data_IF_078353987638
#
_entry.id   IF_078353987638
#
_cell.length_a   1.000
_cell.length_b   1.000
_cell.length_c   1.000
_cell.angle_alpha   90.00
_cell.angle_beta   90.00
_cell.angle_gamma   90.00
#
_symmetry.space_group_name_H-M   'P 1'
#
loop_
_entity.id
_entity.type
_entity.pdbx_description
1 polymer ?
#
# COMPACT_ATOMS: atom_id res chain seq x y z
N UNK A 1 -80.65 47.13 17.47
CA UNK A 1 -79.83 45.56 17.80
C UNK A 1 -79.14 45.38 16.84
N UNK A 2 -78.00 45.59 16.37
CA UNK A 2 -77.48 44.89 15.48
C UNK A 2 -76.69 44.15 15.97
N UNK A 3 -76.46 42.87 15.28
CA UNK A 3 -76.05 41.58 15.36
C UNK A 3 -74.41 41.56 13.87
N UNK A 4 -73.63 41.65 14.44
CA UNK A 4 -72.04 41.58 13.81
C UNK A 4 -71.61 40.27 14.02
N UNK A 5 -71.58 40.00 12.53
CA UNK A 5 -71.46 38.32 11.98
C UNK A 5 -69.90 38.37 11.61
N UNK A 6 -68.87 37.78 12.29
CA UNK A 6 -67.74 37.66 12.65
C UNK A 6 -67.45 36.42 11.24
N UNK A 7 -66.82 37.07 10.01
CA UNK A 7 -66.52 35.57 9.51
C UNK A 7 -64.87 35.27 9.59
N UNK A 8 -65.04 33.98 9.68
CA UNK A 8 -63.52 33.93 10.24
C UNK A 8 -62.80 33.41 8.31
N UNK A 9 -62.00 34.16 8.26
CA UNK A 9 -61.03 33.40 6.83
C UNK A 9 -60.24 32.32 7.74
N UNK A 10 -60.25 31.05 7.01
CA UNK A 10 -59.18 30.38 7.10
C UNK A 10 -58.22 30.22 6.07
N UNK A 11 -56.74 30.95 6.24
CA UNK A 11 -55.69 30.85 5.35
C UNK A 11 -54.90 29.23 5.68
N UNK A 12 -55.30 28.46 4.51
CA UNK A 12 -55.06 27.44 3.94
C UNK A 12 -52.97 27.87 3.67
N UNK A 13 -52.20 27.44 4.25
CA UNK A 13 -51.02 27.80 3.75
C UNK A 13 -50.48 26.46 3.09
N UNK A 14 -50.18 26.20 2.00
CA UNK A 14 -49.69 25.34 0.92
C UNK A 14 -48.32 25.21 1.39
N UNK A 15 -47.37 24.83 2.24
CA UNK A 15 -46.10 24.11 2.75
C UNK A 15 -45.77 23.22 1.47
N UNK A 16 -44.89 23.67 0.54
CA UNK A 16 -44.45 23.32 -1.01
C UNK A 16 -43.06 22.52 0.22
N UNK A 17 -43.28 21.56 0.51
CA UNK A 17 -42.17 20.79 0.79
C UNK A 17 -40.87 20.24 -0.43
N UNK A 18 -40.39 21.46 -1.26
CA UNK A 18 -39.41 21.05 -1.90
C UNK A 18 -38.32 19.92 -1.68
N UNK A 19 -38.37 18.75 -1.56
CA UNK A 19 -37.13 17.46 -1.13
C UNK A 19 -36.36 18.29 -2.59
N UNK A 20 -35.43 19.27 -2.49
CA UNK A 20 -34.00 19.29 -3.23
C UNK A 20 -33.02 18.76 -2.71
N UNK A 21 -33.28 17.40 -4.16
CA UNK A 21 -32.42 16.35 -3.76
C UNK A 21 -31.01 17.48 -4.66
N UNK A 22 -29.97 17.77 -3.20
CA UNK A 22 -28.65 18.14 -3.34
C UNK A 22 -27.83 17.22 -4.83
N UNK A 23 -27.56 17.62 -5.86
CA UNK A 23 -26.83 16.62 -6.88
C UNK A 23 -25.61 16.76 -6.14
N UNK A 24 -25.00 15.60 -5.47
CA UNK A 24 -23.40 15.35 -5.16
C UNK A 24 -23.50 15.24 -3.88
N UNK A 25 -23.81 14.60 -2.85
CA UNK A 25 -23.93 13.64 -1.59
C UNK A 25 -23.37 12.85 -1.91
N UNK A 26 -21.83 12.63 -2.18
CA UNK A 26 -20.69 11.11 -2.72
C UNK A 26 -21.35 10.09 -1.49
N UNK A 27 -21.81 9.26 -1.41
CA UNK A 27 -21.93 8.06 -0.80
C UNK A 27 -20.91 7.90 0.69
N UNK A 28 -21.19 7.53 1.82
CA UNK A 28 -19.83 7.20 2.64
C UNK A 28 -18.85 6.82 1.57
N UNK A 29 -17.48 7.15 2.02
CA UNK A 29 -16.38 7.47 1.38
C UNK A 29 -15.50 5.54 1.93
N UNK A 30 -15.83 4.91 0.82
CA UNK A 30 -14.98 3.68 1.95
C UNK A 30 -13.18 3.51 1.12
N UNK A 31 -12.71 2.65 2.31
CA UNK A 31 -11.18 3.16 1.68
C UNK A 31 -11.06 2.27 0.90
N UNK A 32 -10.24 2.38 -0.07
CA UNK A 32 -9.14 2.03 -1.48
C UNK A 32 -8.72 0.90 -0.61
N UNK A 33 -8.49 -0.36 -1.93
CA UNK A 33 -7.39 -1.46 -0.83
C UNK A 33 -6.33 -1.72 -2.10
N UNK A 34 -5.21 -1.85 -0.69
CA UNK A 34 -4.14 -2.26 -1.88
C UNK A 34 -3.39 -4.05 -1.31
N UNK A 35 -3.08 -4.39 -2.67
CA UNK A 35 -2.32 -5.89 -2.15
C UNK A 35 -1.89 -6.34 -3.01
N UNK A 36 -0.36 -6.93 -2.64
CA UNK A 36 0.88 -7.12 -3.54
C UNK A 36 0.25 -8.46 -4.35
N UNK A 37 0.14 -8.21 -5.41
CA UNK A 37 0.12 -9.55 -6.72
C UNK A 37 0.65 -10.64 -6.63
N UNK A 38 2.18 -9.87 -6.89
CA UNK A 38 3.40 -10.63 -7.05
C UNK A 38 4.90 -10.18 -6.79
N UNK A 39 5.79 -10.63 -6.99
CA UNK A 39 7.17 -9.94 -6.91
C UNK A 39 8.30 -10.48 -7.98
N UNK A 40 8.46 -9.57 -8.46
CA UNK A 40 9.02 -10.10 -9.77
C UNK A 40 10.60 -9.94 -9.95
N UNK A 41 11.45 -10.11 -10.62
CA UNK A 41 12.82 -10.29 -10.31
C UNK A 41 13.29 -9.56 -11.69
N UNK A 42 13.78 -8.52 -11.92
CA UNK A 42 13.99 -7.03 -12.66
C UNK A 42 14.69 -7.01 -13.62
N UNK A 43 15.75 -7.71 -12.58
CA UNK A 43 17.24 -7.78 -13.43
C UNK A 43 18.32 -9.08 -12.12
N UNK A 44 18.95 -9.24 -12.33
CA UNK A 44 19.19 -10.58 -11.97
C UNK A 44 20.90 -10.77 -12.35
N UNK A 45 21.69 -10.57 -11.43
CA UNK A 45 23.12 -11.29 -11.72
C UNK A 45 23.62 -12.06 -10.28
N UNK A 46 24.50 -12.50 -11.07
CA UNK A 46 24.94 -13.95 -9.77
C UNK A 46 25.55 -13.70 -8.95
N UNK A 47 25.53 -13.68 -7.91
CA UNK A 47 26.23 -13.50 -6.36
C UNK A 47 27.91 -13.51 -6.86
N UNK A 48 28.34 -12.70 -6.36
CA UNK A 48 30.57 -12.54 -6.30
C UNK A 48 30.26 -12.14 -4.98
N UNK A 49 31.12 -12.61 -4.22
CA UNK A 49 31.64 -12.17 -3.07
C UNK A 49 31.87 -10.81 -3.24
N UNK A 50 32.31 -9.94 -1.75
CA UNK A 50 32.69 -8.85 -2.07
C UNK A 50 34.34 -9.09 -2.22
N UNK A 51 34.73 -7.73 -2.99
CA UNK A 51 34.29 -6.10 -2.96
C UNK A 51 33.55 -6.36 -4.12
N UNK A 52 33.16 -7.39 -4.25
CA UNK A 52 32.13 -7.05 -5.97
C UNK A 52 30.76 -6.63 -5.08
N UNK A 53 30.01 -5.80 -5.85
CA UNK A 53 28.80 -5.40 -5.87
C UNK A 53 27.84 -5.52 -6.93
N UNK A 54 26.60 -6.78 -6.42
CA UNK A 54 26.16 -7.50 -7.09
C UNK A 54 24.84 -6.67 -7.10
N UNK A 55 23.89 -5.82 -7.87
CA UNK A 55 22.42 -5.41 -7.79
C UNK A 55 21.73 -6.48 -7.87
N UNK A 56 20.69 -6.30 -6.75
CA UNK A 56 19.01 -7.02 -7.21
C UNK A 56 17.94 -6.00 -7.41
N UNK A 57 17.25 -6.23 -8.81
CA UNK A 57 16.42 -5.62 -8.77
C UNK A 57 15.00 -6.37 -8.29
N UNK A 58 14.18 -5.72 -7.68
CA UNK A 58 13.14 -6.16 -7.72
C UNK A 58 11.56 -5.40 -8.21
N UNK A 59 11.04 -5.73 -8.94
CA UNK A 59 9.32 -5.38 -9.03
C UNK A 59 8.27 -5.73 -8.31
N UNK A 60 7.89 -4.87 -7.47
CA UNK A 60 6.98 -5.22 -6.80
C UNK A 60 5.38 -4.88 -6.96
N UNK A 61 4.32 -5.58 -7.56
CA UNK A 61 3.00 -5.35 -8.19
C UNK A 61 1.67 -5.35 -7.25
N UNK A 62 1.69 -3.98 -7.21
CA UNK A 62 0.35 -4.03 -6.42
C UNK A 62 -0.61 -3.87 -7.09
N UNK A 63 -2.04 -4.24 -7.03
CA UNK A 63 -3.53 -4.18 -7.07
C UNK A 63 -3.71 -3.36 -6.25
N UNK A 64 -4.11 -2.09 -6.57
CA UNK A 64 -5.03 -0.99 -6.14
C UNK A 64 -6.29 -0.79 -6.51
N UNK A 65 -7.07 -1.08 -5.47
CA UNK A 65 -8.77 -0.93 -5.81
C UNK A 65 -9.62 0.47 -5.61
N UNK A 66 -10.38 0.62 -6.27
CA UNK A 66 -11.17 1.74 -5.11
C UNK A 66 -12.60 1.45 -5.67
N UNK A 67 -13.03 1.23 -4.53
CA UNK A 67 -14.69 0.60 -4.67
C UNK A 67 -15.87 1.39 -4.84
N UNK A 68 -14.95 2.83 -4.00
CA UNK A 68 -16.36 3.94 -4.89
C UNK A 68 -16.97 3.74 -5.95
N UNK A 69 -17.55 5.14 -6.02
CA UNK A 69 -18.71 5.09 -7.39
C UNK A 69 -17.64 6.59 -8.03
N UNK A 70 -16.74 6.82 -7.60
CA UNK A 70 -16.29 8.41 -8.07
C UNK A 70 -14.38 8.05 -7.93
N UNK A 71 -14.09 8.87 -8.57
CA UNK A 71 -12.52 8.16 -8.68
C UNK A 71 -11.51 8.74 -7.48
N UNK A 72 -10.44 8.40 -7.24
CA UNK A 72 -9.55 8.69 -6.03
C UNK A 72 -8.59 8.65 -6.49
N UNK A 73 -7.50 9.33 -5.97
CA UNK A 73 -6.04 9.38 -6.73
C UNK A 73 -5.17 9.15 -5.15
N UNK A 74 -4.11 8.01 -5.88
CA UNK A 74 -2.83 7.56 -5.28
C UNK A 74 -2.08 8.80 -5.11
N UNK A 75 -1.32 8.98 -3.72
CA UNK A 75 -0.33 10.36 -3.89
C UNK A 75 0.65 9.92 -3.33
N UNK A 76 1.05 9.25 -2.03
CA UNK A 76 1.71 8.27 -1.42
C UNK A 76 1.71 6.86 -1.27
N UNK A 77 3.08 6.55 -1.33
CA UNK A 77 3.07 4.97 -0.67
C UNK A 77 4.31 4.87 -0.51
N UNK A 78 4.70 4.38 0.65
CA UNK A 78 5.28 3.66 1.64
C UNK A 78 5.60 2.04 1.83
N UNK A 79 6.31 0.99 2.04
CA UNK A 79 6.12 -0.12 2.64
C UNK A 79 7.68 -0.27 2.80
N UNK A 80 8.07 -1.49 3.84
CA UNK A 80 9.51 -2.43 4.22
C UNK A 80 9.19 -3.38 3.70
N UNK A 81 10.68 -3.83 2.73
CA UNK A 81 10.82 -4.62 2.29
C UNK A 81 11.52 -5.72 3.44
N UNK A 82 11.30 -6.85 3.64
CA UNK A 82 12.12 -7.78 4.29
C UNK A 82 12.18 -9.04 4.11
N UNK A 83 13.14 -9.86 3.81
CA UNK A 83 13.30 -11.29 3.36
C UNK A 83 13.15 -12.12 4.87
N UNK A 84 13.25 -13.36 4.51
CA UNK A 84 13.04 -14.31 5.33
C UNK A 84 14.61 -14.84 5.60
N UNK A 85 15.12 -14.62 6.90
CA UNK A 85 16.64 -15.37 7.06
C UNK A 85 16.56 -16.74 7.73
N UNK A 86 15.18 -17.35 8.08
CA UNK A 86 15.00 -18.57 8.80
C UNK A 86 13.32 -18.45 8.63
N UNK A 87 12.94 -19.54 8.77
CA UNK A 87 11.09 -19.62 9.00
C UNK A 87 10.49 -18.75 9.88
N UNK A 88 9.86 -18.02 9.10
CA UNK A 88 9.41 -16.78 10.20
C UNK A 88 9.89 -15.55 10.82
N UNK A 89 11.27 -15.74 10.41
CA UNK A 89 12.51 -14.50 10.77
C UNK A 89 12.53 -13.71 9.69
N UNK A 90 11.89 -12.72 9.58
CA UNK A 90 12.23 -11.88 8.25
C UNK A 90 12.72 -10.49 9.42
N UNK A 91 13.66 -9.97 7.95
CA UNK A 91 14.72 -8.96 8.16
C UNK A 91 14.39 -7.83 6.78
N UNK A 92 14.02 -6.56 7.72
CA UNK A 92 14.35 -4.97 7.11
C UNK A 92 15.57 -5.15 6.31
N UNK A 93 15.17 -4.54 4.85
CA UNK A 93 16.00 -4.61 3.78
C UNK A 93 16.59 -3.09 3.65
N UNK A 94 15.19 -3.11 3.00
CA UNK A 94 14.67 -1.67 2.17
C UNK A 94 13.62 -1.09 2.54
N UNK A 95 13.18 0.25 2.49
CA UNK A 95 11.60 1.21 2.49
C UNK A 95 11.27 1.68 1.50
N UNK A 96 11.04 1.43 0.76
CA UNK A 96 10.99 2.18 -1.08
C UNK A 96 9.62 3.31 -0.83
N UNK A 97 9.87 4.37 -1.55
CA UNK A 97 8.51 5.49 -0.98
C UNK A 97 8.26 5.85 -2.60
N UNK A 98 6.88 6.18 -3.07
CA UNK A 98 6.39 5.90 -4.31
C UNK A 98 5.71 7.53 -3.83
N UNK A 99 5.91 8.27 -4.97
CA UNK A 99 4.92 10.15 -4.66
C UNK A 99 4.37 9.92 -6.35
N UNK A 100 4.19 9.18 -7.19
CA UNK A 100 3.89 9.10 -8.24
C UNK A 100 2.52 9.05 -7.92
N UNK A 101 1.54 10.36 -8.53
CA UNK A 101 0.21 10.30 -8.76
C UNK A 101 -0.70 9.79 -9.39
N UNK A 102 -1.50 8.28 -8.79
CA UNK A 102 -2.05 7.89 -9.95
C UNK A 102 -3.84 7.58 -9.63
N UNK A 103 -4.56 8.56 -10.79
CA UNK A 103 -5.72 8.22 -10.33
C UNK A 103 -6.34 6.74 -10.60
N UNK A 104 -7.16 6.20 -9.68
CA UNK A 104 -7.81 5.17 -9.80
C UNK A 104 -10.04 5.60 -10.06
N UNK A 105 -10.33 5.16 -10.99
CA UNK A 105 -11.22 5.48 -11.35
C UNK A 105 -12.58 4.62 -10.56
N UNK A 106 -13.51 5.22 -10.29
CA UNK A 106 -14.56 4.03 -9.61
C UNK A 106 -14.29 2.95 -9.76
N UNK A 107 -14.98 1.97 -8.92
CA UNK A 107 -15.16 0.52 -9.22
C UNK A 107 -14.36 -0.14 -10.28
N UNK A 108 -13.10 0.45 -9.93
CA UNK A 108 -11.96 -0.04 -10.82
C UNK A 108 -10.70 -0.61 -10.13
N UNK A 109 -9.77 -1.21 -10.51
CA UNK A 109 -8.49 -1.90 -9.74
C UNK A 109 -6.90 -1.72 -11.11
N UNK A 110 -6.58 -0.68 -10.81
CA UNK A 110 -5.31 -0.56 -11.20
C UNK A 110 -3.87 -1.19 -10.85
N UNK A 111 -3.08 -1.38 -11.64
CA UNK A 111 -2.25 -2.26 -11.62
C UNK A 111 -1.14 -0.63 -11.18
N UNK A 112 0.25 -0.96 -9.83
CA UNK A 112 1.09 0.14 -9.62
C UNK A 112 2.55 -0.77 -9.92
N UNK A 113 3.59 -1.09 -10.38
CA UNK A 113 4.70 -1.03 -10.19
C UNK A 113 5.77 -0.26 -9.09
N UNK A 114 6.19 -0.81 -7.89
CA UNK A 114 7.26 -0.38 -7.69
C UNK A 114 8.80 -1.34 -7.77
N UNK A 115 9.31 -0.50 -7.61
CA UNK A 115 10.68 -1.02 -8.54
C UNK A 115 11.99 -0.93 -7.33
N UNK A 116 12.77 -1.90 -6.15
CA UNK A 116 13.27 -1.63 -5.75
C UNK A 116 14.69 -1.90 -6.10
N UNK A 117 16.04 -1.36 -5.81
CA UNK A 117 17.44 -2.18 -5.62
C UNK A 117 18.21 -2.13 -4.52
N UNK A 118 18.57 -3.59 -4.60
CA UNK A 118 19.34 -3.96 -3.61
C UNK A 118 20.45 -4.44 -4.05
N UNK A 119 21.67 -4.46 -2.80
CA UNK A 119 23.03 -3.90 -3.09
C UNK A 119 23.99 -4.86 -2.26
N UNK A 120 24.57 -6.07 -2.73
CA UNK A 120 25.02 -7.60 -1.89
C UNK A 120 26.27 -6.77 -1.07
N UNK A 121 26.75 -5.54 -1.33
CA UNK A 121 27.89 -5.43 -0.57
C UNK A 121 27.00 -4.26 0.67
N UNK A 122 26.00 -3.73 0.49
CA UNK A 122 25.84 -2.88 1.52
C UNK A 122 24.33 -3.67 2.26
N UNK A 123 23.66 -4.25 1.67
CA UNK A 123 22.79 -5.03 2.72
C UNK A 123 23.35 -5.56 4.10
N UNK A 124 24.34 -6.57 4.04
CA UNK A 124 25.48 -6.83 5.13
C UNK A 124 25.52 -5.82 6.55
N UNK A 125 26.01 -4.94 5.84
CA UNK A 125 26.04 -3.28 6.81
C UNK A 125 24.78 -3.07 7.19
N UNK A 126 23.85 -3.09 6.61
CA UNK A 126 22.20 -2.43 7.24
C UNK A 126 22.15 -3.14 8.11
N UNK A 127 22.17 -4.79 7.72
CA UNK A 127 21.98 -5.87 8.66
C UNK A 127 22.27 -5.80 9.96
N UNK A 128 23.71 -5.71 10.25
CA UNK A 128 24.27 -5.18 11.35
C UNK A 128 23.89 -3.91 12.05
N UNK A 129 23.48 -2.84 11.05
CA UNK A 129 23.09 -2.04 12.16
C UNK A 129 21.84 -2.16 12.99
N UNK A 130 20.62 -2.70 11.92
CA UNK A 130 19.29 -2.97 12.29
C UNK A 130 19.08 -4.22 12.78
N UNK A 131 19.53 -4.82 12.85
CA UNK A 131 19.37 -6.43 13.11
C UNK A 131 20.59 -7.14 14.15
N UNK A 132 21.26 -6.27 14.11
CA UNK A 132 22.51 -6.90 14.58
C UNK A 132 22.84 -8.20 15.83
N UNK A 133 22.14 -7.70 16.75
CA UNK A 133 21.61 -8.54 18.39
C UNK A 133 20.63 -9.38 17.38
N UNK A 134 19.69 -9.43 16.90
CA UNK A 134 18.63 -10.60 16.07
C UNK A 134 19.59 -11.83 15.37
N UNK A 135 20.40 -11.23 14.24
CA UNK A 135 21.20 -11.75 13.54
C UNK A 135 21.86 -13.30 14.18
N UNK A 136 22.49 -12.37 15.24
CA UNK A 136 24.06 -12.95 16.16
C UNK A 136 23.04 -13.97 17.04
N UNK A 137 21.57 -14.07 17.94
CA UNK A 137 20.89 -14.43 18.51
C UNK A 137 20.52 -15.68 17.69
N UNK A 138 20.00 -15.27 16.30
CA UNK A 138 19.84 -16.85 15.86
C UNK A 138 20.90 -17.19 15.10
N UNK A 139 21.90 -17.33 15.68
CA UNK A 139 23.45 -17.90 14.62
C UNK A 139 23.91 -17.66 13.52
N UNK A 140 23.01 -16.47 12.70
CA UNK A 140 23.09 -16.17 11.26
C UNK A 140 24.43 -15.20 11.45
N UNK A 141 24.93 -15.22 9.83
CA UNK A 141 25.79 -14.22 9.56
C UNK A 141 25.24 -13.46 8.64
N UNK A 142 25.25 -11.87 8.04
CA UNK A 142 24.63 -11.19 7.42
C UNK A 142 25.11 -11.33 5.75
N UNK A 143 26.50 -11.77 5.84
CA UNK A 143 26.99 -12.03 4.54
C UNK A 143 26.86 -13.11 3.92
N UNK A 144 26.32 -14.62 4.62
CA UNK A 144 25.81 -16.01 4.43
C UNK A 144 24.65 -15.75 4.23
N UNK A 145 23.77 -14.81 4.71
CA UNK A 145 21.76 -14.97 4.60
C UNK A 145 21.89 -14.11 2.77
N UNK A 146 23.10 -12.64 2.58
CA UNK A 146 23.14 -11.79 1.44
C UNK A 146 23.45 -12.85 0.88
N UNK A 147 24.53 -13.96 0.55
CA UNK A 147 24.91 -14.86 -0.71
C UNK A 147 23.48 -15.80 -0.70
N UNK A 148 22.78 -16.29 0.08
CA UNK A 148 21.83 -17.32 0.26
C UNK A 148 20.27 -16.68 -0.43
N UNK A 149 20.09 -15.70 0.11
CA UNK A 149 19.09 -14.72 -0.89
C UNK A 149 19.27 -14.44 -2.23
N UNK A 150 20.19 -14.13 -2.57
CA UNK A 150 20.91 -13.49 -3.94
C UNK A 150 21.14 -14.63 -5.16
N UNK A 151 21.06 -16.22 -4.51
CA UNK A 151 21.39 -17.30 -5.00
C UNK A 151 20.01 -18.26 -5.36
N UNK A 152 18.74 -17.56 -4.42
CA UNK A 152 17.62 -18.49 -4.43
C UNK A 152 16.57 -17.37 -5.12
N UNK A 153 16.80 -15.97 -5.34
CA UNK A 153 16.03 -15.42 -5.17
C UNK A 153 14.84 -15.36 -6.51
N UNK A 154 15.71 -16.20 -8.04
CA UNK A 154 15.12 -16.36 -8.96
C UNK A 154 13.72 -17.46 -8.85
N UNK A 155 13.84 -18.53 -7.77
CA UNK A 155 12.85 -19.52 -7.46
C UNK A 155 12.06 -19.15 -6.60
N UNK A 156 12.30 -17.83 -5.48
CA UNK A 156 11.35 -17.03 -4.85
C UNK A 156 11.35 -18.50 -3.31
N UNK A 157 12.57 -19.51 -3.10
CA UNK A 157 12.35 -20.23 -2.28
C UNK A 157 12.68 -19.84 -0.94
N UNK A 158 12.61 -18.88 -0.72
CA UNK A 158 12.05 -18.19 0.72
C UNK A 158 11.17 -16.86 0.91
N UNK A 159 10.33 -16.69 1.92
CA UNK A 159 9.36 -15.19 2.29
C UNK A 159 10.31 -13.89 1.70
N UNK A 160 9.37 -13.49 0.74
CA UNK A 160 9.90 -12.02 0.79
C UNK A 160 8.22 -10.89 1.51
N UNK A 161 8.48 -10.48 2.48
CA UNK A 161 7.43 -9.57 3.31
C UNK A 161 7.74 -8.05 3.10
N UNK A 162 6.43 -7.66 2.98
CA UNK A 162 5.99 -6.57 2.69
C UNK A 162 5.25 -6.28 4.09
N UNK A 163 5.81 -5.21 4.74
CA UNK A 163 5.47 -4.63 6.29
C UNK A 163 5.21 -3.46 6.37
N UNK A 164 4.74 -2.61 7.18
CA UNK A 164 4.54 -1.43 7.97
C UNK A 164 3.99 -0.50 6.45
N UNK A 165 3.09 -1.46 5.72
CA UNK A 165 3.02 -0.71 4.43
C UNK A 165 1.90 0.94 4.33
N UNK A 166 2.13 1.87 4.01
CA UNK A 166 1.17 2.88 3.99
C UNK A 166 0.58 3.64 2.61
N UNK A 167 -0.13 3.67 2.19
CA UNK A 167 -0.87 4.06 1.21
C UNK A 167 -1.70 5.32 1.30
N UNK A 168 -1.57 6.56 1.35
CA UNK A 168 -2.26 7.77 1.05
C UNK A 168 -2.99 8.27 -0.53
N UNK A 169 -4.60 7.99 -0.14
CA UNK A 169 -5.23 8.71 -1.22
C UNK A 169 -5.92 9.82 -0.95
N UNK A 170 -6.39 10.38 -1.87
CA UNK A 170 -7.10 11.68 -2.17
C UNK A 170 -8.41 11.63 -2.92
N UNK A 171 -9.31 11.99 -2.41
CA UNK A 171 -10.57 12.09 -3.13
C UNK A 171 -11.95 12.77 -2.62
N UNK A 172 -12.75 12.80 -3.51
CA UNK A 172 -14.57 13.76 -2.93
C UNK A 172 -14.41 13.97 -1.90
N UNK A 173 -14.60 12.59 -0.23
CA UNK A 173 -14.26 12.72 1.00
C UNK A 173 -13.23 13.36 1.93
N UNK A 174 -12.15 13.65 0.73
CA UNK A 174 -11.14 14.22 2.01
C UNK A 174 -9.90 12.89 1.69
N UNK A 175 -8.83 13.41 2.53
CA UNK A 175 -7.64 12.50 2.64
C UNK A 175 -7.97 11.00 2.83
N UNK A 176 -7.85 10.01 2.33
CA UNK A 176 -7.77 8.50 3.41
C UNK A 176 -6.01 8.17 3.35
N UNK A 177 -5.89 7.32 4.82
CA UNK A 177 -4.76 6.57 4.92
C UNK A 177 -4.91 5.05 4.90
N UNK A 178 -4.72 4.36 4.41
CA UNK A 178 -4.67 2.87 3.91
C UNK A 178 -3.46 1.87 4.34
N UNK A 179 -3.22 1.38 5.50
CA UNK A 179 -2.43 0.55 5.88
C UNK A 179 -2.67 -0.92 5.12
N UNK A 180 -1.45 -1.16 4.50
CA UNK A 180 -1.23 -2.83 4.38
C UNK A 180 -0.10 -3.71 4.48
N UNK A 181 -0.45 -5.02 4.19
CA UNK A 181 1.00 -5.90 4.68
C UNK A 181 0.65 -6.90 3.80
N UNK A 182 1.68 -7.96 3.06
CA UNK A 182 1.68 -8.95 2.66
C UNK A 182 2.96 -9.62 2.47
N UNK A 183 2.73 -11.06 2.20
CA UNK A 183 4.02 -11.78 1.69
C UNK A 183 3.89 -12.61 0.62
N UNK A 184 5.12 -12.58 -0.39
CA UNK A 184 5.34 -13.34 -1.05
C UNK A 184 6.06 -14.70 -1.23
N UNK A 185 6.49 -15.57 -1.79
CA UNK A 185 5.43 -16.19 -2.14
C UNK A 185 3.69 -16.34 -1.53
N UNK A 186 2.59 -16.22 -1.65
CA UNK A 186 1.64 -16.91 -1.24
C UNK A 186 1.64 -18.21 -0.79
N UNK A 187 1.39 -18.60 0.53
CA UNK A 187 1.29 -20.03 0.86
C UNK A 187 -0.21 -20.51 0.92
#
# INVERSE_FOLDING_TARGET
MGGVKHGVVFLVALAVAGCATMPGAAGPSQSPQVKLERVEVASYFPYAPPPARVPLVLGFIYNVSNPNDFPVALEEMKFTVSFEGKPGEYFALNTPMVYERMSIPGKTTNQLRVTTVLDSLIVPGNLAVTSGRRVTDLGLKPGDMVKDWWEKIGDFSFGIRVAEGVAMFDGPGGSMVVPFEDTFPKK
#
